data_IF_219586421883
#
_entry.id   IF_219586421883
#
_cell.length_a   1.000
_cell.length_b   1.000
_cell.length_c   1.000
_cell.angle_alpha   90.00
_cell.angle_beta   90.00
_cell.angle_gamma   90.00
#
_symmetry.space_group_name_H-M   'P 1'
#
loop_
_entity.id
_entity.type
_entity.pdbx_description
1 polymer ?
#
# COMPACT_ATOMS: atom_id res chain seq x y z
N UNK A 1 0.62 -5.99 -28.26
CA UNK A 1 -0.81 -6.39 -28.14
C UNK A 1 -0.76 -7.62 -28.03
N UNK A 2 -1.55 -7.76 -26.94
CA UNK A 2 -1.80 -9.54 -26.23
C UNK A 2 -3.05 -9.65 -26.41
N UNK A 3 -3.26 -11.15 -26.19
CA UNK A 3 -4.63 -11.89 -26.29
C UNK A 3 -5.14 -12.29 -24.78
N UNK A 4 -3.50 -12.85 -23.88
CA UNK A 4 -3.87 -13.70 -22.73
C UNK A 4 -3.03 -14.72 -23.29
N UNK A 5 -3.81 -15.35 -24.20
CA UNK A 5 -3.63 -16.83 -24.09
C UNK A 5 -2.42 -18.02 -24.85
N UNK A 6 -2.51 -16.83 -26.18
CA UNK A 6 -1.34 -17.54 -27.60
C UNK A 6 -0.29 -16.69 -26.91
N UNK A 7 0.10 -15.31 -27.05
CA UNK A 7 1.32 -14.66 -26.54
C UNK A 7 0.91 -13.47 -26.44
N UNK A 8 2.24 -12.52 -26.86
CA UNK A 8 2.47 -11.08 -27.25
C UNK A 8 2.98 -10.74 -28.35
N UNK A 9 2.68 -9.57 -28.69
CA UNK A 9 3.89 -8.82 -29.75
C UNK A 9 4.35 -7.59 -28.87
N UNK A 10 5.59 -7.37 -29.04
CA UNK A 10 6.35 -6.10 -28.33
C UNK A 10 7.05 -5.39 -29.93
N UNK A 11 6.65 -4.50 -30.20
CA UNK A 11 7.56 -3.58 -31.06
C UNK A 11 7.89 -2.44 -30.80
N UNK A 12 8.92 -1.76 -31.30
CA UNK A 12 8.74 -0.22 -31.12
C UNK A 12 8.15 0.93 -31.50
N UNK A 13 8.00 1.58 -30.62
CA UNK A 13 6.40 2.70 -30.72
C UNK A 13 7.10 4.34 -30.34
N UNK A 14 6.86 5.33 -30.84
CA UNK A 14 6.77 6.36 -30.60
C UNK A 14 5.69 7.39 -29.68
N UNK A 15 6.61 8.06 -28.38
CA UNK A 15 5.09 8.82 -27.65
C UNK A 15 5.43 9.96 -27.73
N UNK A 16 4.76 11.12 -27.20
CA UNK A 16 5.26 12.45 -27.03
C UNK A 16 5.30 12.78 -25.70
N UNK A 17 5.43 11.72 -24.31
CA UNK A 17 5.62 12.43 -23.59
C UNK A 17 6.18 11.04 -22.45
N UNK A 18 6.65 11.18 -21.38
CA UNK A 18 7.20 10.13 -20.46
C UNK A 18 5.56 9.26 -19.86
N UNK A 19 5.72 7.58 -19.76
CA UNK A 19 4.54 6.95 -19.15
C UNK A 19 4.28 6.01 -19.49
N UNK A 20 3.52 5.52 -19.27
CA UNK A 20 2.63 4.12 -19.66
C UNK A 20 1.54 4.10 -19.67
N UNK A 21 0.88 3.88 -21.21
CA UNK A 21 -0.44 3.61 -21.62
C UNK A 21 -1.07 2.54 -21.65
N UNK A 22 -1.97 1.84 -20.38
CA UNK A 22 -2.58 0.17 -20.84
C UNK A 22 -4.26 0.48 -21.31
N UNK A 23 -4.53 -0.28 -22.29
CA UNK A 23 -5.27 -0.19 -22.87
C UNK A 23 -5.93 -1.35 -22.91
N UNK A 24 -7.19 -1.81 -22.52
CA UNK A 24 -7.70 -3.12 -22.63
C UNK A 24 -9.03 -2.54 -22.75
N UNK A 25 -9.42 -3.54 -24.00
CA UNK A 25 -10.50 -3.97 -24.77
C UNK A 25 -11.19 -5.02 -24.00
N UNK A 26 -12.33 -4.65 -23.80
CA UNK A 26 -13.58 -4.96 -22.62
C UNK A 26 -14.59 -6.17 -23.77
N UNK A 27 -14.48 -7.47 -23.27
CA UNK A 27 -15.46 -8.06 -24.00
C UNK A 27 -16.80 -7.87 -23.27
N UNK A 28 -17.61 -8.50 -23.36
CA UNK A 28 -19.16 -8.64 -23.04
C UNK A 28 -19.26 -8.78 -21.73
N UNK A 29 -18.63 -9.94 -20.76
CA UNK A 29 -18.30 -9.84 -19.47
C UNK A 29 -18.10 -8.41 -18.79
N UNK A 30 -17.08 -7.76 -19.04
CA UNK A 30 -16.59 -6.65 -18.86
C UNK A 30 -17.33 -5.38 -19.30
N UNK A 31 -18.35 -5.64 -19.79
CA UNK A 31 -19.42 -4.34 -19.89
C UNK A 31 -20.02 -3.48 -19.23
N UNK A 32 -19.86 -3.71 -17.71
CA UNK A 32 -19.76 -2.75 -16.26
C UNK A 32 -18.82 -1.68 -16.10
N UNK A 33 -17.76 -2.35 -16.76
CA UNK A 33 -16.55 -1.45 -16.61
C UNK A 33 -16.63 -0.46 -17.75
N UNK A 34 -17.49 0.03 -18.54
CA UNK A 34 -17.90 1.29 -19.36
C UNK A 34 -18.03 1.95 -18.52
N UNK A 35 -18.77 1.54 -17.55
CA UNK A 35 -20.09 2.32 -16.66
C UNK A 35 -19.21 3.65 -15.76
N UNK A 36 -19.31 4.64 -15.48
CA UNK A 36 -18.70 5.86 -15.36
C UNK A 36 -18.79 5.36 -13.78
N UNK A 37 -19.83 4.81 -13.03
CA UNK A 37 -20.13 5.45 -11.85
C UNK A 37 -19.51 4.12 -11.11
N UNK A 38 -19.41 2.98 -12.04
CA UNK A 38 -18.85 1.58 -11.75
C UNK A 38 -17.29 1.90 -11.52
N UNK A 39 -16.69 2.65 -12.23
CA UNK A 39 -14.80 2.77 -12.37
C UNK A 39 -15.15 3.85 -11.51
N UNK A 40 -15.99 4.83 -11.26
CA UNK A 40 -15.49 5.41 -10.29
C UNK A 40 -15.58 4.87 -8.79
N UNK A 41 -16.49 3.97 -8.38
CA UNK A 41 -16.96 3.29 -7.08
C UNK A 41 -15.54 2.25 -7.12
N UNK A 42 -15.04 1.97 -8.26
CA UNK A 42 -13.83 0.89 -7.95
C UNK A 42 -12.35 1.60 -7.98
N UNK A 43 -12.06 2.83 -8.25
CA UNK A 43 -11.24 3.50 -7.85
C UNK A 43 -11.44 4.27 -6.80
N UNK A 44 -12.02 4.80 -6.14
CA UNK A 44 -12.46 5.11 -4.54
C UNK A 44 -12.14 4.06 -3.80
N UNK A 45 -12.56 2.70 -4.00
CA UNK A 45 -12.50 1.56 -3.26
C UNK A 45 -10.97 1.10 -3.10
N UNK A 46 -10.13 1.18 -4.24
CA UNK A 46 -9.00 0.95 -4.46
C UNK A 46 -7.58 1.78 -4.42
N UNK A 47 -8.31 2.80 -4.26
CA UNK A 47 -7.00 4.03 -4.38
C UNK A 47 -7.35 5.28 -3.42
N UNK A 48 -8.24 5.15 -2.75
CA UNK A 48 -8.67 6.77 -1.88
C UNK A 48 -7.43 6.57 -0.82
N UNK A 49 -6.49 5.38 -0.87
CA UNK A 49 -5.68 5.58 0.02
C UNK A 49 -3.92 5.61 -0.55
N UNK A 50 -4.30 6.11 -1.70
CA UNK A 50 -2.62 6.18 -2.77
C UNK A 50 -2.83 7.73 -2.98
N UNK A 51 -1.46 8.40 -2.68
CA UNK A 51 -1.00 10.20 -2.44
C UNK A 51 -1.50 10.53 -3.85
N UNK A 52 -1.30 9.55 -5.04
CA UNK A 52 -0.99 9.69 -6.48
C UNK A 52 -2.37 10.44 -6.91
N UNK A 53 -2.72 11.35 -6.97
CA UNK A 53 -4.22 11.72 -8.10
C UNK A 53 -4.27 10.85 -9.51
N UNK A 54 -5.38 10.51 -9.16
CA UNK A 54 -5.85 9.73 -10.09
C UNK A 54 -7.25 10.57 -10.79
N UNK A 55 -7.20 10.49 -11.72
CA UNK A 55 -7.74 11.43 -12.55
C UNK A 55 -9.09 10.17 -13.33
N UNK A 56 -10.45 10.68 -13.83
CA UNK A 56 -11.34 10.31 -14.42
C UNK A 56 -11.45 10.84 -15.85
N UNK A 57 -11.35 10.40 -17.02
CA UNK A 57 -11.98 11.04 -17.95
C UNK A 57 -13.14 10.50 -18.74
N UNK A 58 -14.36 11.57 -19.14
CA UNK A 58 -15.67 10.87 -19.63
C UNK A 58 -16.17 11.74 -20.27
N UNK A 59 -17.11 11.93 -21.41
CA UNK A 59 -17.68 12.46 -22.44
C UNK A 59 -19.32 12.60 -21.76
N UNK A 60 -20.00 13.63 -21.67
CA UNK A 60 -20.97 13.98 -20.18
C UNK A 60 -21.73 14.47 -21.45
N UNK A 61 -22.72 13.86 -21.99
CA UNK A 61 -23.90 14.34 -22.89
C UNK A 61 -25.01 15.05 -22.42
N UNK A 62 -25.35 15.84 -22.89
CA UNK A 62 -26.43 17.08 -22.27
C UNK A 62 -27.59 17.66 -23.31
N UNK A 63 -28.51 17.21 -23.25
CA UNK A 63 -29.20 17.45 -24.34
C UNK A 63 -30.43 19.15 -23.61
N UNK A 64 -29.71 19.85 -24.78
CA UNK A 64 -30.48 21.29 -24.42
C UNK A 64 -31.43 21.55 -25.12
N UNK A 65 -32.60 22.16 -25.24
CA UNK A 65 -33.74 22.90 -25.48
C UNK A 65 -35.02 22.17 -25.71
N UNK A 66 -35.98 22.59 -26.11
CA UNK A 66 -37.42 22.28 -26.15
C UNK A 66 -37.71 21.51 -27.24
N UNK A 67 -38.53 20.31 -27.07
CA UNK A 67 -39.27 19.59 -28.87
C UNK A 67 -37.99 19.50 -29.81
N UNK A 68 -38.63 19.94 -30.84
CA UNK A 68 -37.62 19.63 -32.14
C UNK A 68 -36.74 20.28 -32.29
N UNK A 69 -35.84 21.41 -31.31
CA UNK A 69 -35.07 21.79 -31.44
C UNK A 69 -33.78 21.14 -30.16
N UNK A 70 -33.84 20.22 -29.92
CA UNK A 70 -32.92 19.38 -28.70
C UNK A 70 -31.28 19.50 -29.84
N UNK A 71 -30.53 19.73 -29.00
CA UNK A 71 -29.33 19.77 -29.57
C UNK A 71 -28.52 18.97 -28.26
N UNK A 72 -27.71 18.05 -28.78
CA UNK A 72 -26.75 17.01 -27.85
C UNK A 72 -25.75 17.83 -27.72
N UNK A 73 -25.25 18.27 -26.59
CA UNK A 73 -23.70 18.71 -26.31
C UNK A 73 -22.76 17.38 -25.59
N UNK A 74 -22.11 17.34 -26.30
CA UNK A 74 -21.09 16.31 -25.73
C UNK A 74 -19.65 16.85 -25.54
N UNK A 75 -19.38 17.05 -23.90
CA UNK A 75 -18.54 17.86 -23.42
C UNK A 75 -17.30 16.99 -22.79
N UNK A 76 -16.10 17.37 -22.77
CA UNK A 76 -15.27 16.28 -22.16
C UNK A 76 -15.12 16.55 -20.72
N UNK A 77 -14.80 15.84 -19.29
CA UNK A 77 -14.79 15.83 -18.41
C UNK A 77 -13.76 15.26 -17.45
N UNK A 78 -13.09 15.75 -16.87
CA UNK A 78 -11.75 15.10 -16.11
C UNK A 78 -12.31 15.53 -14.52
N UNK A 79 -11.99 14.83 -13.97
CA UNK A 79 -12.11 14.73 -12.43
C UNK A 79 -11.33 13.76 -11.58
N UNK A 80 -10.42 14.38 -10.50
CA UNK A 80 -9.53 13.63 -9.35
C UNK A 80 -10.89 12.65 -8.85
N UNK A 81 -10.30 11.45 -8.81
CA UNK A 81 -11.71 10.67 -8.10
C UNK A 81 -11.08 10.13 -6.62
N UNK A 82 -9.86 10.01 -6.41
CA UNK A 82 -9.56 9.51 -5.56
C UNK A 82 -9.41 10.61 -4.33
N UNK A 83 -9.25 10.50 -3.06
CA UNK A 83 -9.17 11.51 -1.97
C UNK A 83 -7.66 11.95 -2.01
N UNK A 84 -6.94 11.55 -2.56
CA UNK A 84 -5.37 12.27 -2.47
C UNK A 84 -5.06 12.26 -1.07
N UNK A 85 -5.82 11.57 0.01
CA UNK A 85 -4.78 11.82 0.93
C UNK A 85 -4.45 10.45 1.82
N UNK A 86 -3.00 10.46 2.26
CA UNK A 86 -2.19 9.29 2.99
C UNK A 86 -3.31 8.90 4.33
N UNK A 87 -3.79 7.16 3.74
CA UNK A 87 -4.39 6.56 4.88
C UNK A 87 -4.44 6.84 6.23
N UNK A 88 -2.75 6.84 6.71
CA UNK A 88 -1.90 6.88 7.52
C UNK A 88 -2.50 7.82 8.59
N UNK A 89 -2.43 8.93 8.00
CA UNK A 89 -2.25 10.49 8.23
C UNK A 89 -3.94 10.91 8.51
N UNK A 90 -5.11 10.02 8.47
CA UNK A 90 -6.53 10.26 9.04
C UNK A 90 -5.86 9.81 10.77
N UNK A 91 -7.35 10.60 11.30
CA UNK A 91 -7.26 10.15 12.64
C UNK A 91 -7.48 9.07 12.94
N UNK A 92 -7.01 8.16 13.86
CA UNK A 92 -8.02 6.56 14.33
C UNK A 92 -8.88 6.56 14.66
N UNK A 93 -9.80 7.91 15.36
CA UNK A 93 -11.09 8.16 15.39
C UNK A 93 -12.21 7.97 14.30
N UNK A 94 -11.72 8.26 12.82
CA UNK A 94 -12.34 8.28 11.71
C UNK A 94 -12.11 6.67 11.07
N UNK A 95 -11.66 6.04 11.34
CA UNK A 95 -10.77 4.98 10.96
C UNK A 95 -11.94 3.69 11.30
N UNK A 96 -12.53 2.65 10.94
CA UNK A 96 -12.88 1.43 11.00
C UNK A 96 -12.06 -0.02 10.69
N UNK A 97 -11.69 -1.01 11.24
CA UNK A 97 -11.28 -1.99 11.20
C UNK A 97 -11.61 -2.18 9.99
N UNK A 98 -11.92 -2.16 9.13
CA UNK A 98 -12.43 -3.05 7.26
C UNK A 98 -11.60 -1.86 6.75
N UNK A 99 -11.52 -0.34 7.38
CA UNK A 99 -11.02 0.62 6.43
C UNK A 99 -9.43 0.02 6.41
N UNK A 100 -9.07 -0.25 7.65
CA UNK A 100 -7.40 -0.85 7.54
C UNK A 100 -7.51 -2.25 7.33
N UNK A 101 -8.24 -2.99 7.01
CA UNK A 101 -8.27 -3.89 6.19
C UNK A 101 -7.99 -3.84 4.37
N UNK A 102 -8.63 -3.36 4.10
CA UNK A 102 -9.04 -2.64 2.74
C UNK A 102 -7.64 -2.27 2.40
N UNK A 103 -7.12 -1.17 3.44
CA UNK A 103 -5.82 -0.45 2.98
C UNK A 103 -4.47 -2.02 2.80
N UNK A 104 -4.63 -2.79 3.51
CA UNK A 104 -3.31 -3.82 3.96
C UNK A 104 -3.58 -4.73 2.42
N UNK A 105 -4.68 -5.05 2.00
CA UNK A 105 -5.63 -5.83 0.82
C UNK A 105 -4.29 -5.19 -0.11
N UNK A 106 -4.59 -3.82 -0.32
CA UNK A 106 -4.07 -3.35 -1.54
C UNK A 106 -2.39 -3.14 -1.44
N UNK A 107 -2.00 -2.77 0.03
CA UNK A 107 -0.57 -2.10 -0.35
C UNK A 107 0.29 -3.62 -0.19
N UNK A 108 -0.15 -4.67 -0.01
CA UNK A 108 0.45 -6.48 0.10
C UNK A 108 -0.12 -7.26 -0.66
N UNK A 109 -1.12 -6.80 -1.50
CA UNK A 109 -1.50 -7.49 -2.52
C UNK A 109 -1.92 -8.98 -2.71
N UNK A 110 -2.96 -8.54 -1.13
CA UNK A 110 -3.34 -10.29 -0.14
C UNK A 110 -4.77 -9.80 -0.31
N UNK A 111 -5.58 -11.22 -0.39
CA UNK A 111 -6.78 -11.09 -0.82
C UNK A 111 -7.50 -11.31 0.22
N UNK A 112 -6.77 -11.66 1.68
CA UNK A 112 -7.26 -12.20 3.16
C UNK A 112 -6.72 -10.85 3.99
N UNK A 113 -7.50 -10.73 5.07
CA UNK A 113 -7.63 -10.33 6.27
C UNK A 113 -6.39 -9.88 7.09
N UNK A 114 -5.64 -8.90 7.11
CA UNK A 114 -4.31 -9.29 8.36
C UNK A 114 -4.69 -9.65 9.94
N UNK A 115 -4.16 -10.50 10.28
CA UNK A 115 -4.16 -11.13 11.65
C UNK A 115 -4.15 -9.34 12.70
N UNK A 116 -3.28 -8.75 12.52
CA UNK A 116 -3.34 -7.70 13.48
C UNK A 116 -2.60 -6.65 12.38
N UNK A 117 -3.74 -5.48 13.41
CA UNK A 117 -2.66 -4.07 12.36
C UNK A 117 -2.09 -3.04 13.68
N UNK A 118 -1.20 -1.71 13.44
CA UNK A 118 -0.65 -1.38 14.29
C UNK A 118 -0.36 0.45 13.84
N UNK A 119 -1.49 1.08 13.91
CA UNK A 119 -1.31 2.53 13.64
C UNK A 119 -0.95 3.14 14.86
N UNK A 120 0.38 3.34 14.50
CA UNK A 120 0.95 4.71 15.46
C UNK A 120 1.29 6.01 14.58
N UNK A 121 1.03 6.93 15.66
CA UNK A 121 1.90 8.55 14.56
C UNK A 121 2.41 8.97 16.46
N UNK A 122 3.71 9.47 15.96
CA UNK A 122 4.67 9.69 17.32
C UNK A 122 5.35 11.11 16.52
N UNK A 123 5.17 12.32 17.49
CA UNK A 123 5.02 13.85 17.59
C UNK A 123 6.32 13.67 18.69
N UNK A 124 6.79 14.70 18.52
CA UNK A 124 8.04 15.86 19.19
C UNK A 124 9.52 15.08 19.23
N UNK A 125 9.79 14.39 19.55
CA UNK A 125 11.40 14.51 19.37
C UNK A 125 11.78 13.95 18.41
N UNK A 126 11.03 12.63 17.49
CA UNK A 126 10.46 12.04 15.89
C UNK A 126 9.39 12.43 15.59
N UNK A 127 8.79 13.07 14.33
CA UNK A 127 8.07 13.06 14.01
C UNK A 127 7.49 12.07 12.62
N UNK A 128 6.83 11.09 12.90
CA UNK A 128 6.74 9.77 11.92
C UNK A 128 5.37 9.24 12.24
N UNK A 129 4.77 8.70 11.39
CA UNK A 129 3.48 7.81 11.37
C UNK A 129 3.82 6.29 10.96
N UNK A 130 3.78 5.09 11.59
CA UNK A 130 3.50 4.04 10.93
C UNK A 130 2.40 3.20 11.23
N UNK A 131 2.32 2.48 10.36
CA UNK A 131 1.27 1.45 9.68
C UNK A 131 1.48 0.27 9.69
N UNK A 132 1.65 -0.80 10.82
CA UNK A 132 2.14 -2.28 10.34
C UNK A 132 0.60 -2.96 10.26
N UNK A 133 1.35 -4.55 9.63
CA UNK A 133 0.24 -5.15 9.83
C UNK A 133 0.50 -6.64 9.99
N UNK A 134 -0.01 -7.76 9.96
CA UNK A 134 0.46 -8.63 10.25
C UNK A 134 0.25 -9.96 9.36
N UNK A 135 0.68 -10.48 8.29
CA UNK A 135 -0.73 -11.26 7.10
C UNK A 135 -1.00 -12.46 8.17
N UNK A 136 -1.93 -12.80 7.71
CA UNK A 136 -2.53 -13.94 7.94
C UNK A 136 -1.74 -15.49 7.58
N UNK A 137 -1.03 -15.41 6.50
CA UNK A 137 -0.78 -16.54 6.09
C UNK A 137 0.86 -15.75 5.11
N UNK A 138 1.95 -16.78 5.54
CA UNK A 138 3.54 -16.29 5.27
C UNK A 138 3.18 -16.21 3.68
N UNK A 139 4.22 -15.17 3.22
CA UNK A 139 4.77 -14.50 1.95
C UNK A 139 4.78 -16.12 1.60
N UNK A 140 5.10 -16.60 0.18
CA UNK A 140 5.81 -17.52 -0.67
C UNK A 140 6.90 -17.68 -0.29
N UNK A 141 7.47 -16.42 -0.53
CA UNK A 141 9.13 -16.20 -0.19
C UNK A 141 9.81 -15.87 1.28
N UNK A 142 9.24 -16.03 2.36
CA UNK A 142 9.76 -15.77 3.60
C UNK A 142 11.08 -16.47 3.89
N UNK A 143 11.24 -17.49 3.03
CA UNK A 143 12.89 -18.29 3.74
C UNK A 143 13.62 -18.20 2.53
N UNK A 144 13.33 -17.44 1.65
CA UNK A 144 14.18 -17.13 0.35
C UNK A 144 15.20 -16.02 0.86
N UNK A 145 16.76 -16.47 0.77
CA UNK A 145 17.42 -15.24 0.95
C UNK A 145 17.16 -14.14 0.37
N UNK A 146 16.76 -13.58 -1.06
CA UNK A 146 16.03 -12.73 -1.22
C UNK A 146 14.57 -12.49 -1.49
N UNK A 147 14.27 -12.91 -0.54
CA UNK A 147 13.01 -12.37 -0.01
C UNK A 147 12.90 -10.33 -0.31
N UNK A 148 11.74 -10.33 -0.25
CA UNK A 148 11.10 -9.17 -0.71
C UNK A 148 10.42 -8.25 0.51
N UNK A 149 10.89 -6.69 1.02
CA UNK A 149 10.65 -6.77 2.12
C UNK A 149 9.40 -6.15 2.03
N UNK A 150 8.20 -6.20 3.16
CA UNK A 150 7.38 -5.77 2.94
C UNK A 150 6.93 -4.38 3.55
N UNK A 151 7.67 -3.44 3.82
CA UNK A 151 7.59 -2.22 4.41
C UNK A 151 7.91 -0.97 3.70
N UNK A 152 7.04 -0.39 3.01
CA UNK A 152 7.18 0.79 2.31
C UNK A 152 7.34 2.26 3.16
N UNK A 153 8.64 2.38 2.75
CA UNK A 153 9.23 4.18 3.34
C UNK A 153 8.79 5.11 2.37
N UNK A 154 7.67 5.95 2.93
CA UNK A 154 7.68 7.54 2.90
C UNK A 154 8.60 8.88 3.65
N UNK A 155 8.66 9.74 3.14
CA UNK A 155 9.10 10.45 3.79
C UNK A 155 7.84 12.24 3.47
N UNK A 156 7.39 12.67 4.33
CA UNK A 156 6.54 13.67 3.85
C UNK A 156 5.13 12.93 2.95
N UNK A 157 5.15 12.30 3.42
CA UNK A 157 3.52 11.84 2.34
C UNK A 157 4.41 11.35 0.95
N UNK A 158 5.28 11.36 0.30
CA UNK A 158 6.26 11.12 -0.79
C UNK A 158 7.13 9.69 -0.79
N UNK A 159 6.28 8.71 -1.37
CA UNK A 159 7.03 7.29 -1.30
C UNK A 159 8.58 7.14 -1.75
N UNK A 160 9.78 6.67 -1.12
CA UNK A 160 10.92 6.90 -1.28
C UNK A 160 11.05 5.18 -1.90
N UNK A 161 10.84 3.85 -1.01
CA UNK A 161 11.41 2.76 -1.67
C UNK A 161 10.54 1.79 -0.74
N UNK A 162 10.36 0.64 -1.46
CA UNK A 162 9.67 -0.72 -0.62
C UNK A 162 10.81 -2.08 -0.98
N UNK A 163 11.89 -1.16 -1.17
CA UNK A 163 12.90 -2.68 -1.78
C UNK A 163 14.03 -2.55 -0.56
N UNK A 164 14.07 -1.95 0.55
CA UNK A 164 14.76 -1.73 1.60
C UNK A 164 14.81 -2.66 2.68
N UNK A 165 15.64 -3.30 2.92
CA UNK A 165 15.68 -4.78 4.24
C UNK A 165 15.95 -3.94 5.21
N UNK A 166 16.74 -2.77 5.15
CA UNK A 166 17.26 -1.88 6.00
C UNK A 166 16.20 -1.13 7.35
N UNK A 167 15.22 -1.22 6.83
CA UNK A 167 13.57 -1.10 7.37
C UNK A 167 12.77 -1.34 8.44
N UNK A 168 13.48 -2.77 8.60
CA UNK A 168 13.11 -3.67 9.39
C UNK A 168 13.83 -4.77 9.21
N UNK A 169 14.23 -5.21 10.88
CA UNK A 169 15.00 -6.46 11.06
C UNK A 169 14.85 -7.64 10.38
N UNK A 170 15.79 -8.53 9.82
CA UNK A 170 15.12 -9.70 9.32
C UNK A 170 14.56 -10.69 9.26
N UNK A 171 14.48 -10.68 11.28
CA UNK A 171 13.55 -11.81 12.03
C UNK A 171 11.95 -11.27 11.88
N UNK A 172 11.87 -9.70 11.79
CA UNK A 172 10.15 -9.32 11.27
C UNK A 172 10.26 -9.04 9.97
N UNK A 173 10.90 -9.70 8.80
CA UNK A 173 10.83 -9.52 7.32
C UNK A 173 8.82 -9.87 7.39
N UNK A 174 8.40 -10.95 7.82
CA UNK A 174 6.94 -10.74 7.85
C UNK A 174 5.69 -9.28 7.55
N UNK A 175 6.34 -8.89 8.67
CA UNK A 175 5.84 -7.53 8.66
C UNK A 175 5.17 -7.01 7.15
N UNK A 176 4.00 -6.30 6.76
CA UNK A 176 3.86 -5.56 5.67
C UNK A 176 3.18 -4.27 6.67
N UNK A 177 3.25 -3.04 5.30
CA UNK A 177 3.00 -2.01 6.17
C UNK A 177 3.90 -0.53 5.30
N UNK A 178 3.84 0.59 5.64
CA UNK A 178 4.73 1.85 5.84
C UNK A 178 5.20 2.55 7.24
N UNK A 179 6.30 3.37 6.70
CA UNK A 179 6.82 3.90 7.83
C UNK A 179 6.76 5.49 7.08
N UNK A 180 5.98 6.65 7.33
CA UNK A 180 5.33 8.09 6.88
C UNK A 180 6.83 8.91 7.86
N UNK A 181 7.81 9.66 7.71
CA UNK A 181 8.61 10.57 8.58
C UNK A 181 8.51 11.78 7.80
N UNK A 182 8.31 12.83 9.00
CA UNK A 182 8.67 13.88 8.31
C UNK A 182 10.07 14.51 8.81
N UNK A 183 10.65 13.96 9.11
CA UNK A 183 12.27 14.12 10.16
C UNK A 183 13.03 13.88 8.71
N UNK A 184 12.78 12.96 8.09
CA UNK A 184 14.05 12.46 7.18
C UNK A 184 14.10 13.40 5.43
N UNK A 185 15.17 13.29 5.14
CA UNK A 185 15.18 14.39 4.03
C UNK A 185 14.32 13.67 2.96
N UNK A 186 14.19 14.09 1.29
CA UNK A 186 13.20 13.66 0.32
C UNK A 186 14.82 12.97 -0.66
N UNK A 187 15.67 13.40 -0.47
CA UNK A 187 16.50 12.91 -1.28
C UNK A 187 17.37 11.94 -0.89
N UNK A 188 16.95 11.03 -0.20
CA UNK A 188 17.78 9.82 0.17
C UNK A 188 17.63 8.45 -0.55
N UNK A 189 19.36 8.20 -0.06
CA UNK A 189 19.61 7.25 -1.13
C UNK A 189 19.43 6.00 -0.66
N UNK A 190 20.00 4.62 -1.12
CA UNK A 190 20.12 3.30 -0.10
C UNK A 190 21.03 3.61 1.02
N UNK A 191 22.41 4.15 0.73
CA UNK A 191 23.45 4.05 1.21
C UNK A 191 23.46 5.79 2.61
N UNK A 192 22.37 6.37 2.17
CA UNK A 192 21.88 6.87 2.98
C UNK A 192 20.94 7.06 3.88
N UNK A 193 20.04 5.99 3.75
CA UNK A 193 18.93 5.32 5.06
C UNK A 193 19.57 4.42 5.85
N UNK A 194 21.09 3.26 5.31
CA UNK A 194 21.83 2.54 5.79
C UNK A 194 22.24 3.44 7.32
N UNK A 195 22.94 4.45 6.97
CA UNK A 195 23.61 5.11 8.17
C UNK A 195 22.87 6.56 8.93
N UNK A 196 21.65 6.55 8.36
CA UNK A 196 20.61 7.02 9.17
C UNK A 196 20.02 7.10 10.06
N UNK A 197 20.53 7.96 11.34
CA UNK A 197 20.30 8.07 12.83
C UNK A 197 18.63 8.08 12.71
N UNK A 198 18.01 8.72 12.72
CA UNK A 198 16.49 8.93 12.25
C UNK A 198 15.94 7.62 12.07
N UNK A 199 16.05 7.00 10.99
CA UNK A 199 15.18 6.26 10.18
C UNK A 199 15.79 4.80 11.86
N UNK A 200 16.97 4.58 12.08
CA UNK A 200 17.73 3.57 12.98
C UNK A 200 16.81 4.04 14.32
N UNK A 201 16.48 5.05 14.80
CA UNK A 201 15.69 5.21 15.82
C UNK A 201 14.04 5.14 15.42
N UNK A 202 13.65 5.30 14.76
CA UNK A 202 11.72 4.67 13.98
C UNK A 202 12.00 3.82 13.72
N UNK A 203 13.01 2.81 13.02
CA UNK A 203 13.19 1.56 13.34
C UNK A 203 13.35 -0.14 15.10
N UNK A 204 14.37 0.96 15.34
CA UNK A 204 13.96 0.28 16.59
C UNK A 204 12.86 0.80 17.44
N UNK A 205 11.70 2.12 17.37
CA UNK A 205 10.83 2.04 17.81
C UNK A 205 9.65 1.06 17.56
N UNK A 206 9.86 1.32 16.41
CA UNK A 206 9.09 -0.03 15.38
C UNK A 206 8.95 -1.16 16.31
N UNK A 207 10.17 -1.64 15.94
CA UNK A 207 10.40 -2.86 16.61
C UNK A 207 9.63 -3.10 18.23
N UNK A 208 10.04 -2.85 18.94
CA UNK A 208 9.42 -2.41 20.36
C UNK A 208 8.04 -2.35 20.15
N UNK A 209 7.80 -1.45 19.19
CA UNK A 209 5.72 -1.14 19.81
C UNK A 209 5.12 -2.75 18.71
N UNK A 210 5.57 -3.54 17.71
CA UNK A 210 5.76 -5.07 17.34
C UNK A 210 6.17 -6.10 18.13
N UNK A 211 6.95 -6.03 19.02
CA UNK A 211 7.05 -7.17 20.31
C UNK A 211 6.00 -6.95 21.30
N UNK A 212 5.72 -5.86 21.50
CA UNK A 212 4.85 -5.58 22.58
C UNK A 212 3.61 -6.14 22.00
N UNK A 213 2.97 -5.61 20.90
CA UNK A 213 1.84 -6.06 20.43
C UNK A 213 1.87 -7.58 20.64
N UNK A 214 2.91 -8.29 19.75
CA UNK A 214 2.89 -9.52 20.13
C UNK A 214 2.70 -10.39 21.35
N UNK A 215 3.44 -9.67 22.17
CA UNK A 215 3.01 -10.00 23.79
C UNK A 215 1.96 -10.05 24.44
N UNK A 216 1.13 -8.93 24.01
CA UNK A 216 -0.29 -8.90 24.20
C UNK A 216 -1.37 -9.85 23.33
N UNK A 217 -0.76 -9.89 22.00
CA UNK A 217 -1.39 -11.19 21.13
C UNK A 217 -1.22 -12.43 21.43
N UNK A 218 -0.07 -12.88 21.90
CA UNK A 218 -0.39 -14.37 22.95
C UNK A 218 -0.82 -14.96 23.92
N UNK A 219 -1.38 -13.44 24.57
CA UNK A 219 -2.65 -13.91 25.03
C UNK A 219 -3.67 -14.78 25.07
N UNK A 220 -3.99 -14.47 23.48
CA UNK A 220 -4.75 -15.89 22.86
C UNK A 220 -4.16 -17.11 22.49
N UNK A 221 -4.04 -17.95 23.21
CA UNK A 221 -3.21 -19.07 23.01
C UNK A 221 -3.82 -19.71 21.61
N UNK A 222 -4.71 -19.61 21.35
CA UNK A 222 -5.71 -20.59 19.83
C UNK A 222 -4.64 -19.47 18.56
N UNK A 223 -4.78 -18.38 18.65
CA UNK A 223 -4.41 -17.15 17.59
C UNK A 223 -3.06 -17.26 17.41
N UNK A 224 -2.56 -17.07 18.95
CA UNK A 224 -0.84 -17.07 18.75
C UNK A 224 -0.07 -18.46 18.49
N UNK A 225 -0.75 -19.70 18.65
CA UNK A 225 -0.87 -20.99 17.80
C UNK A 225 -0.46 -21.05 16.38
N UNK A 226 -2.05 -20.40 15.92
CA UNK A 226 -1.91 -20.13 14.39
C UNK A 226 -0.52 -18.75 13.56
N UNK A 227 -0.18 -17.96 14.49
CA UNK A 227 0.95 -17.32 13.95
C UNK A 227 2.30 -17.63 14.33
N UNK A 228 2.46 -18.40 15.42
CA UNK A 228 3.78 -19.07 15.41
C UNK A 228 3.72 -19.86 14.22
N UNK A 229 2.85 -20.97 13.97
CA UNK A 229 2.85 -22.03 12.80
C UNK A 229 3.45 -21.38 11.20
N UNK A 230 3.28 -19.81 11.43
CA UNK A 230 3.64 -19.23 10.18
C UNK A 230 5.12 -18.14 10.14
N UNK A 231 4.95 -17.55 11.33
CA UNK A 231 6.01 -17.01 11.15
C UNK A 231 6.72 -17.38 12.76
N UNK A 232 6.66 -18.57 13.28
CA UNK A 232 7.70 -18.99 14.87
C UNK A 232 9.36 -18.90 14.26
N UNK A 233 9.92 -19.33 13.15
CA UNK A 233 10.74 -19.52 12.54
C UNK A 233 11.59 -17.94 12.27
N UNK A 234 11.13 -17.23 11.97
CA UNK A 234 11.46 -16.07 11.16
C UNK A 234 11.86 -15.17 12.52
N UNK A 235 10.57 -14.71 13.51
CA UNK A 235 10.54 -14.71 14.99
C UNK A 235 11.75 -14.99 15.97
N UNK A 236 12.02 -16.36 15.81
CA UNK A 236 13.02 -16.81 16.65
C UNK A 236 13.96 -16.52 16.68
N UNK A 237 14.71 -16.06 15.11
CA UNK A 237 16.11 -15.49 14.83
C UNK A 237 16.01 -14.53 15.79
N UNK A 238 15.41 -13.44 15.71
CA UNK A 238 15.61 -12.23 16.89
C UNK A 238 16.77 -12.67 17.96
N UNK A 239 16.35 -14.07 18.68
CA UNK A 239 17.27 -14.11 19.77
C UNK A 239 18.56 -14.38 19.76
N UNK A 240 19.08 -13.95 18.16
CA UNK A 240 20.69 -14.09 17.66
C UNK A 240 21.19 -13.04 17.53
N UNK A 241 20.14 -12.49 16.35
CA UNK A 241 20.11 -10.88 15.77
C UNK A 241 19.97 -9.84 16.50
N UNK A 242 19.28 -9.81 17.78
CA UNK A 242 18.60 -8.49 18.40
C UNK A 242 18.82 -8.33 20.03
N UNK A 243 19.95 -7.97 20.58
CA UNK A 243 20.48 -8.15 21.61
C UNK A 243 19.52 -7.17 22.44
N UNK A 244 19.10 -6.24 21.94
CA UNK A 244 18.48 -4.82 22.38
C UNK A 244 17.31 -5.32 22.80
N UNK A 245 16.81 -6.08 22.16
CA UNK A 245 15.17 -6.62 22.31
C UNK A 245 14.87 -8.05 22.31
N UNK A 246 15.88 -8.77 23.37
CA UNK A 246 15.64 -10.10 23.63
C UNK A 246 14.47 -10.17 24.46
#
# INVERSE_FOLDING_TARGET
VSDGKTGYLIEDSVRDSFGTDVILQINEEGEKFTNRWEIQNIVKKYSNHIAFPIYLHWEEVTTKGEGKKKKEKKEQKTEQINAGSAFWKKPKGSLKEKDYHQFYQSIAVDYEDPVLYMHTQAEGTLDYTTLFYIPKNAPFDLFNPDFQPGVKLYVKRVFITDDDKEIMPTYLRFIRGIIDSEDLPLNVSREILQKNRVLAKIKNNSVKKILSELIIYSKDKKKYTSFIDQFGIPLKEGLYQDMDHR
#
